data_IF_891462669202
#
_entry.id   IF_891462669202
#
_cell.length_a   1.000
_cell.length_b   1.000
_cell.length_c   1.000
_cell.angle_alpha   90.00
_cell.angle_beta   90.00
_cell.angle_gamma   90.00
#
_symmetry.space_group_name_H-M   'P 1'
#
loop_
_entity.id
_entity.type
_entity.pdbx_description
1 polymer ?
#
# COMPACT_ATOMS: atom_id res chain seq x y z
N UNK A 1 -63.12 38.40 72.53
CA UNK A 1 -64.03 36.73 72.83
C UNK A 1 -63.86 35.81 72.58
N UNK A 2 -62.67 35.40 72.62
CA UNK A 2 -62.54 33.30 72.76
C UNK A 2 -63.27 32.73 71.74
N UNK A 3 -62.16 32.54 70.81
CA UNK A 3 -62.34 31.13 69.89
C UNK A 3 -61.66 29.77 70.29
N UNK A 4 -61.95 28.73 70.38
CA UNK A 4 -61.30 27.77 70.85
C UNK A 4 -60.67 26.76 70.63
N UNK A 5 -59.30 26.50 71.26
CA UNK A 5 -58.20 25.64 70.64
C UNK A 5 -59.24 24.23 70.08
N UNK A 6 -59.10 23.85 69.20
CA UNK A 6 -58.89 22.02 68.02
C UNK A 6 -57.75 21.65 68.37
N UNK A 7 -57.22 20.83 68.98
CA UNK A 7 -56.47 19.53 68.95
C UNK A 7 -56.17 19.36 67.62
N UNK A 8 -55.27 18.92 66.84
CA UNK A 8 -54.90 17.87 65.84
C UNK A 8 -53.30 17.22 66.20
N UNK A 9 -54.15 15.95 66.14
CA UNK A 9 -52.39 14.73 66.55
C UNK A 9 -51.26 15.60 65.80
N UNK A 10 -49.91 14.89 66.72
CA UNK A 10 -48.74 14.91 65.64
C UNK A 10 -48.79 13.22 65.58
N UNK A 11 -49.01 12.45 63.79
CA UNK A 11 -48.21 11.60 63.59
C UNK A 11 -46.89 12.27 63.60
N UNK A 12 -46.12 11.33 63.57
CA UNK A 12 -44.35 10.87 63.61
C UNK A 12 -44.14 9.95 62.56
N UNK A 13 -43.94 10.40 61.44
CA UNK A 13 -43.39 9.91 60.11
C UNK A 13 -42.11 9.99 60.66
N UNK A 14 -41.39 9.27 60.99
CA UNK A 14 -39.58 9.35 60.97
C UNK A 14 -39.29 8.43 59.47
N UNK A 15 -38.77 9.69 58.79
CA UNK A 15 -37.97 8.90 57.92
C UNK A 15 -37.54 8.03 56.82
N UNK A 16 -37.40 8.15 55.52
CA UNK A 16 -36.04 7.86 54.89
C UNK A 16 -35.89 9.04 54.49
N UNK A 17 -34.94 10.30 54.61
CA UNK A 17 -34.37 11.04 54.37
C UNK A 17 -32.91 10.81 54.25
N UNK A 18 -32.27 9.46 54.21
CA UNK A 18 -30.95 9.31 54.62
C UNK A 18 -30.66 8.13 53.66
N UNK A 19 -31.40 7.78 52.67
CA UNK A 19 -30.76 6.70 51.72
C UNK A 19 -30.42 7.58 50.40
N UNK A 20 -30.70 8.44 50.20
CA UNK A 20 -30.89 9.24 48.83
C UNK A 20 -29.45 10.06 49.11
N UNK A 21 -28.56 10.06 50.47
CA UNK A 21 -27.37 10.54 50.38
C UNK A 21 -25.97 10.10 49.93
N UNK A 22 -26.07 8.56 50.21
CA UNK A 22 -25.49 7.64 50.08
C UNK A 22 -24.67 7.32 48.39
N UNK A 23 -25.91 7.86 47.74
CA UNK A 23 -25.23 7.84 45.92
C UNK A 23 -25.07 8.72 45.25
N UNK A 24 -24.09 9.98 45.58
CA UNK A 24 -23.56 11.02 45.03
C UNK A 24 -22.70 10.32 44.55
N UNK A 25 -21.68 10.08 45.58
CA UNK A 25 -20.20 9.74 45.69
C UNK A 25 -19.62 8.12 44.40
N UNK A 26 -20.42 7.65 43.92
CA UNK A 26 -20.33 6.66 43.05
C UNK A 26 -20.58 6.89 41.76
N UNK A 27 -21.08 8.29 41.63
CA UNK A 27 -21.07 8.74 39.97
C UNK A 27 -19.45 9.69 39.72
N UNK A 28 -19.41 9.80 40.50
CA UNK A 28 -17.71 10.32 40.51
C UNK A 28 -16.80 9.58 40.38
N UNK A 29 -16.39 8.79 40.36
CA UNK A 29 -15.64 6.96 40.07
C UNK A 29 -15.87 6.45 38.51
N UNK A 30 -16.73 7.05 37.98
CA UNK A 30 -17.05 6.80 36.81
C UNK A 30 -16.77 7.32 35.47
N UNK A 31 -15.74 8.09 35.82
CA UNK A 31 -14.56 8.85 34.93
C UNK A 31 -14.11 7.50 34.54
N UNK A 32 -14.26 6.70 33.52
CA UNK A 32 -13.59 5.65 32.75
C UNK A 32 -12.20 7.24 32.32
N UNK A 33 -10.92 6.88 32.55
CA UNK A 33 -9.77 6.87 32.31
C UNK A 33 -9.95 7.54 30.46
N UNK A 34 -10.19 9.08 30.51
CA UNK A 34 -10.31 9.62 28.78
C UNK A 34 -9.53 8.70 28.10
N UNK A 35 -9.72 8.12 27.11
CA UNK A 35 -9.15 7.72 25.88
C UNK A 35 -8.45 8.55 25.41
N UNK A 36 -6.89 7.81 25.61
CA UNK A 36 -5.92 8.66 25.06
C UNK A 36 -5.74 8.87 24.03
N UNK A 37 -7.12 10.18 23.28
CA UNK A 37 -7.48 11.09 22.45
C UNK A 37 -6.21 12.04 22.04
N UNK A 38 -5.40 11.27 21.48
CA UNK A 38 -3.82 11.79 20.88
C UNK A 38 -2.93 11.27 20.64
N UNK A 39 -2.79 9.81 20.99
CA UNK A 39 -1.78 9.17 19.77
C UNK A 39 -2.05 9.79 18.82
N UNK A 40 -0.44 10.44 18.42
CA UNK A 40 -0.53 10.89 16.77
C UNK A 40 -0.62 9.66 15.63
N UNK A 41 -1.12 9.94 14.89
CA UNK A 41 -0.91 8.79 13.56
C UNK A 41 0.27 7.75 13.77
N UNK A 42 0.32 6.55 13.85
CA UNK A 42 1.53 5.74 13.85
C UNK A 42 1.94 5.71 12.33
N UNK A 43 3.36 6.19 12.52
CA UNK A 43 4.05 6.23 11.17
C UNK A 43 4.05 4.78 10.36
N UNK A 44 4.12 5.31 9.42
CA UNK A 44 4.56 4.04 7.97
C UNK A 44 5.03 2.94 8.51
N UNK A 45 6.41 3.28 9.23
CA UNK A 45 7.42 2.23 9.52
C UNK A 45 7.02 1.66 11.07
N UNK A 46 5.73 2.63 11.81
CA UNK A 46 5.12 1.57 12.96
C UNK A 46 4.31 1.00 12.66
N UNK A 47 3.39 0.82 11.57
CA UNK A 47 2.20 0.52 10.77
C UNK A 47 2.64 -0.76 10.27
N UNK A 48 3.77 -0.95 9.55
CA UNK A 48 4.13 -2.31 9.16
C UNK A 48 3.33 -3.57 9.95
N UNK A 49 3.21 -4.01 8.24
CA UNK A 49 2.45 -5.71 8.86
C UNK A 49 4.00 -6.65 8.90
N UNK A 50 4.90 -6.35 7.92
CA UNK A 50 5.98 -7.04 7.76
C UNK A 50 7.13 -6.10 7.45
N UNK A 51 8.22 -6.80 7.81
CA UNK A 51 9.88 -5.96 7.69
C UNK A 51 9.92 -6.52 6.69
N UNK A 52 10.22 -5.45 5.02
CA UNK A 52 10.65 -5.71 4.25
C UNK A 52 12.54 -5.33 4.34
N UNK A 53 12.90 -4.52 4.97
CA UNK A 53 13.98 -3.99 5.01
C UNK A 53 15.46 -5.45 4.84
N UNK A 54 16.55 -5.08 4.61
CA UNK A 54 17.62 -6.33 3.67
C UNK A 54 17.98 -6.43 2.46
N UNK A 55 18.62 -7.53 2.51
CA UNK A 55 19.42 -7.62 1.01
C UNK A 55 18.82 -8.70 0.69
N UNK A 56 18.35 -8.14 -0.64
CA UNK A 56 17.29 -9.11 -1.48
C UNK A 56 17.75 -9.71 -2.67
N UNK A 57 17.96 -10.74 -3.23
CA UNK A 57 18.65 -11.31 -4.82
C UNK A 57 17.28 -11.86 -5.71
N UNK A 58 17.15 -11.54 -6.54
CA UNK A 58 16.17 -11.82 -8.08
C UNK A 58 16.30 -13.06 -8.02
N UNK A 59 15.25 -14.26 -7.74
CA UNK A 59 15.09 -15.31 -8.02
C UNK A 59 15.02 -15.29 -9.10
N UNK A 60 15.13 -15.95 -10.28
CA UNK A 60 14.95 -15.68 -11.84
C UNK A 60 14.20 -17.41 -11.96
N UNK A 61 12.94 -17.67 -11.64
CA UNK A 61 11.91 -18.91 -11.75
C UNK A 61 11.34 -19.12 -13.31
N UNK A 62 10.68 -17.83 -13.42
CA UNK A 62 10.01 -17.42 -14.32
C UNK A 62 10.66 -16.92 -16.25
N UNK A 63 10.22 -16.54 -17.18
CA UNK A 63 10.29 -16.00 -18.38
C UNK A 63 11.96 -15.66 -18.33
N UNK A 64 12.89 -16.67 -18.25
CA UNK A 64 14.17 -16.95 -17.69
C UNK A 64 14.77 -16.69 -19.56
N UNK A 65 14.30 -16.70 -20.42
CA UNK A 65 14.93 -16.26 -21.95
C UNK A 65 14.79 -14.49 -22.08
N UNK A 66 13.59 -14.06 -21.07
CA UNK A 66 13.45 -12.34 -21.22
C UNK A 66 14.08 -11.44 -19.98
N UNK A 67 14.15 -12.64 -19.43
CA UNK A 67 15.46 -11.92 -17.87
C UNK A 67 16.21 -11.91 -17.85
N UNK A 68 17.27 -13.12 -18.42
CA UNK A 68 19.04 -13.29 -18.33
C UNK A 68 18.92 -13.17 -19.88
N UNK A 69 18.62 -13.03 -21.16
CA UNK A 69 18.68 -12.62 -22.56
C UNK A 69 18.39 -11.24 -22.75
N UNK A 70 18.53 -10.26 -23.39
CA UNK A 70 18.47 -9.40 -23.84
C UNK A 70 17.31 -10.08 -25.42
N UNK A 71 16.15 -9.97 -25.42
CA UNK A 71 15.12 -10.64 -26.27
C UNK A 71 16.10 -9.37 -27.90
N UNK A 72 15.68 -9.86 -29.15
CA UNK A 72 15.57 -9.41 -30.01
C UNK A 72 14.70 -8.52 -30.50
N UNK A 73 15.30 -7.94 -31.41
CA UNK A 73 14.49 -6.45 -31.81
C UNK A 73 12.68 -7.21 -32.48
N UNK A 74 12.22 -7.00 -32.17
CA UNK A 74 10.43 -7.12 -32.84
C UNK A 74 10.23 -8.98 -32.26
N UNK A 75 10.68 -8.90 -31.46
CA UNK A 75 10.28 -10.37 -30.23
C UNK A 75 9.48 -9.77 -29.14
N UNK A 76 7.85 -8.95 -28.94
CA UNK A 76 7.62 -8.40 -27.77
C UNK A 76 6.46 -9.43 -27.59
N UNK A 77 7.14 -11.05 -27.31
CA UNK A 77 5.99 -12.22 -26.55
C UNK A 77 5.88 -11.76 -25.23
N UNK A 78 4.64 -11.81 -24.71
CA UNK A 78 4.11 -11.36 -23.37
C UNK A 78 4.19 -10.15 -23.37
N UNK A 79 3.81 -9.10 -24.24
CA UNK A 79 3.75 -7.71 -23.92
C UNK A 79 2.88 -7.22 -25.15
N UNK A 80 1.22 -6.84 -24.29
CA UNK A 80 0.50 -6.68 -25.08
C UNK A 80 0.64 -5.16 -25.56
N UNK A 81 1.12 -5.36 -26.77
CA UNK A 81 1.36 -4.21 -27.61
C UNK A 81 -0.08 -4.00 -28.51
N UNK A 82 -0.10 -2.68 -28.74
CA UNK A 82 -1.14 -1.65 -29.20
C UNK A 82 -0.44 -1.28 -30.60
N UNK A 83 -1.11 -0.54 -31.60
CA UNK A 83 -0.36 -0.10 -32.74
C UNK A 83 0.75 0.37 -32.72
N UNK A 84 0.31 1.73 -31.85
CA UNK A 84 1.28 2.81 -32.10
C UNK A 84 2.67 2.41 -30.77
N UNK A 85 2.32 1.68 -30.05
CA UNK A 85 3.72 1.22 -29.16
C UNK A 85 4.25 0.13 -29.91
N UNK A 86 4.04 -1.00 -31.30
CA UNK A 86 4.58 -2.06 -31.94
C UNK A 86 5.32 -0.74 -33.13
N UNK A 87 4.60 -0.14 -33.38
CA UNK A 87 5.49 0.98 -34.53
C UNK A 87 6.68 1.75 -33.39
N UNK A 88 6.35 2.05 -32.40
CA UNK A 88 7.52 2.96 -31.69
C UNK A 88 8.51 1.76 -31.22
N UNK A 89 8.29 -0.02 -30.76
CA UNK A 89 9.08 -0.38 -30.74
C UNK A 89 10.07 -1.03 -32.19
N UNK A 90 9.10 -1.14 -33.06
CA UNK A 90 9.79 -1.23 -34.42
C UNK A 90 10.62 0.04 -34.51
N UNK A 91 10.80 1.05 -34.99
CA UNK A 91 11.70 2.03 -34.59
C UNK A 91 13.07 2.31 -34.11
N UNK A 92 12.89 1.28 -32.82
CA UNK A 92 13.91 1.50 -31.66
C UNK A 92 15.61 1.35 -32.27
N UNK A 93 16.37 2.26 -31.50
CA UNK A 93 17.57 1.63 -32.32
C UNK A 93 18.81 2.11 -30.96
N UNK A 94 19.15 0.69 -30.42
CA UNK A 94 19.98 1.02 -29.01
C UNK A 94 21.03 1.86 -29.36
N UNK A 95 21.87 1.83 -30.70
CA UNK A 95 22.79 2.59 -30.62
C UNK A 95 22.35 4.34 -30.60
N UNK A 96 21.52 4.47 -30.81
CA UNK A 96 20.83 6.19 -30.78
C UNK A 96 20.60 6.09 -29.19
N UNK A 97 20.10 5.45 -28.60
CA UNK A 97 20.43 5.02 -26.84
C UNK A 97 21.68 5.59 -26.44
N UNK A 98 22.48 4.89 -26.55
CA UNK A 98 23.60 4.53 -26.32
C UNK A 98 24.43 5.71 -26.74
N UNK A 99 24.20 6.32 -27.42
CA UNK A 99 24.75 8.03 -28.16
C UNK A 99 24.34 8.89 -27.45
N UNK A 100 22.94 9.39 -27.21
CA UNK A 100 22.66 10.28 -26.13
C UNK A 100 22.16 9.77 -24.89
N UNK A 101 23.09 8.98 -24.45
CA UNK A 101 23.07 8.52 -22.63
C UNK A 101 21.99 8.20 -22.21
N UNK A 102 20.96 7.53 -23.22
CA UNK A 102 19.77 6.91 -22.14
C UNK A 102 19.56 5.34 -22.13
N UNK A 103 21.11 5.04 -21.42
CA UNK A 103 21.19 3.48 -21.41
C UNK A 103 20.20 2.84 -20.24
N UNK A 104 19.66 4.14 -18.92
CA UNK A 104 18.93 3.88 -18.39
C UNK A 104 17.30 3.44 -18.60
N UNK A 105 16.94 3.96 -19.99
CA UNK A 105 15.69 3.72 -20.09
C UNK A 105 15.01 2.48 -20.10
N UNK A 106 15.61 1.24 -19.73
CA UNK A 106 15.78 -0.28 -19.67
C UNK A 106 15.70 -0.61 -18.12
N UNK A 107 15.84 0.57 -17.92
CA UNK A 107 15.64 0.35 -15.71
C UNK A 107 14.80 1.05 -15.44
N UNK A 108 14.35 1.40 -15.91
CA UNK A 108 12.91 2.50 -14.69
C UNK A 108 11.93 1.54 -14.45
N UNK A 109 11.21 2.41 -13.73
CA UNK A 109 10.11 1.60 -12.49
C UNK A 109 9.33 0.68 -12.72
N UNK A 110 8.74 0.77 -13.97
CA UNK A 110 8.07 0.14 -15.03
C UNK A 110 8.87 -1.46 -15.16
N UNK A 111 9.93 -1.43 -15.09
CA UNK A 111 10.79 -2.76 -15.95
C UNK A 111 11.72 -3.00 -14.78
N UNK A 112 12.57 -2.29 -13.76
CA UNK A 112 13.57 -2.58 -12.89
C UNK A 112 13.25 -3.96 -11.90
N UNK A 113 12.10 -4.29 -11.34
CA UNK A 113 11.90 -5.71 -10.97
C UNK A 113 12.42 -6.92 -11.82
N UNK A 114 11.47 -6.49 -13.01
CA UNK A 114 11.56 -7.70 -13.96
C UNK A 114 13.54 -7.95 -14.38
N UNK A 115 14.20 -6.92 -14.22
CA UNK A 115 15.53 -7.00 -14.25
C UNK A 115 16.25 -7.88 -13.68
N UNK A 116 17.10 -8.87 -13.65
CA UNK A 116 17.37 -9.53 -12.08
C UNK A 116 18.63 -8.72 -11.63
N UNK A 117 18.96 -8.90 -10.53
CA UNK A 117 19.71 -7.68 -9.54
C UNK A 117 19.42 -8.47 -8.50
N UNK A 118 20.38 -7.09 -7.93
CA UNK A 118 20.46 -7.67 -6.18
C UNK A 118 19.35 -5.82 -5.75
N UNK A 119 18.43 -5.91 -4.44
CA UNK A 119 18.41 -4.96 -3.72
C UNK A 119 18.33 -4.72 -2.46
N UNK A 120 18.54 -3.60 -2.12
CA UNK A 120 18.79 -3.37 -0.68
C UNK A 120 17.49 -2.33 -0.15
N UNK A 121 16.89 -2.92 0.70
CA UNK A 121 15.66 -2.13 0.93
C UNK A 121 15.91 -1.67 2.42
N UNK A 122 15.65 -0.37 2.99
CA UNK A 122 15.72 0.23 4.55
C UNK A 122 15.09 1.23 4.63
N UNK A 123 14.44 1.85 5.88
CA UNK A 123 14.16 2.58 6.23
C UNK A 123 14.99 4.20 6.04
N UNK A 124 14.51 5.35 5.11
CA UNK A 124 15.09 6.36 4.93
C UNK A 124 14.36 7.45 6.11
N UNK A 125 13.37 6.85 6.57
CA UNK A 125 12.63 7.70 7.60
C UNK A 125 11.47 7.10 7.92
N UNK A 126 11.23 7.48 8.98
CA UNK A 126 9.72 6.78 9.66
C UNK A 126 8.61 6.46 8.20
N UNK A 127 8.36 7.57 7.72
CA UNK A 127 7.27 7.29 6.35
C UNK A 127 7.73 7.04 4.73
N UNK A 128 8.79 6.92 4.89
CA UNK A 128 9.37 6.71 3.44
C UNK A 128 11.16 5.37 3.41
N UNK A 129 10.04 4.38 2.56
CA UNK A 129 10.91 3.33 2.26
C UNK A 129 11.40 3.36 0.85
N UNK A 130 12.82 3.16 1.68
CA UNK A 130 14.09 2.83 0.19
C UNK A 130 14.18 1.95 -0.66
N UNK A 131 14.42 1.93 -1.52
CA UNK A 131 14.85 0.24 -2.30
C UNK A 131 16.09 0.39 -3.46
N UNK A 132 17.20 0.38 -3.36
CA UNK A 132 18.65 0.64 -4.30
C UNK A 132 18.38 -0.81 -5.17
N UNK A 133 18.56 -0.67 -6.04
CA UNK A 133 19.10 -2.15 -7.62
C UNK A 133 20.61 -1.87 -7.72
N UNK A 134 21.10 -3.18 -8.02
CA UNK A 134 22.44 -3.00 -8.35
C UNK A 134 22.54 -2.70 -9.79
N UNK A 135 21.09 -2.98 -10.74
CA UNK A 135 21.06 -3.43 -12.00
C UNK A 135 20.56 -1.68 -12.22
N UNK A 136 21.50 -1.74 -13.13
CA UNK A 136 20.97 -0.18 -13.47
C UNK A 136 21.27 1.38 -12.23
N UNK A 137 22.46 0.59 -11.27
CA UNK A 137 22.45 1.69 -10.07
C UNK A 137 21.00 2.51 -10.17
N UNK A 138 19.38 1.90 -9.49
CA UNK A 138 18.72 3.01 -9.31
C UNK A 138 17.96 2.95 -8.04
N UNK A 139 17.95 4.08 -7.38
CA UNK A 139 16.93 4.30 -6.07
C UNK A 139 15.51 4.59 -6.42
N UNK A 140 14.58 3.82 -5.96
CA UNK A 140 13.26 4.13 -5.61
C UNK A 140 12.87 4.40 -4.13
N UNK A 141 12.00 5.28 -4.15
CA UNK A 141 11.50 6.01 -2.71
C UNK A 141 10.07 5.34 -2.61
N UNK A 142 10.02 4.93 -1.54
CA UNK A 142 7.78 4.68 -1.66
C UNK A 142 7.56 5.75 -0.16
N UNK A 143 6.31 6.18 -1.04
CA UNK A 143 6.43 7.21 0.03
C UNK A 143 5.00 7.14 0.76
N UNK A 144 5.09 6.76 2.26
CA UNK A 144 3.84 6.77 2.71
C UNK A 144 2.86 8.03 3.10
N UNK A 145 1.72 8.14 2.15
CA UNK A 145 0.95 9.36 2.13
C UNK A 145 2.14 10.72 1.76
N UNK A 146 1.36 11.81 1.37
CA UNK A 146 1.97 12.96 1.07
C UNK A 146 1.64 12.64 -0.82
N UNK A 147 1.84 13.63 -1.81
CA UNK A 147 1.80 13.59 -3.34
C UNK A 147 2.89 14.33 -3.64
N UNK A 148 3.08 14.01 -4.82
CA UNK A 148 4.29 14.41 -5.73
C UNK A 148 4.20 15.58 -5.69
N UNK A 149 5.69 16.52 -4.94
CA UNK A 149 6.05 17.85 -5.10
C UNK A 149 5.43 18.30 -5.88
N UNK A 150 5.37 19.78 -6.17
CA UNK A 150 4.78 20.71 -7.22
C UNK A 150 5.93 21.33 -8.27
N UNK A 151 5.88 21.15 -9.34
CA UNK A 151 7.08 21.19 -10.53
C UNK A 151 8.17 19.91 -10.40
N UNK A 152 7.71 19.12 -9.80
CA UNK A 152 9.34 17.90 -10.05
C UNK A 152 9.28 17.56 -11.56
N UNK A 153 10.37 17.48 -12.15
CA UNK A 153 10.46 17.21 -13.38
C UNK A 153 10.63 15.39 -13.21
N UNK A 154 9.92 14.92 -14.35
CA UNK A 154 9.97 13.21 -14.49
C UNK A 154 10.77 12.52 -14.47
N UNK A 155 11.22 11.68 -14.00
CA UNK A 155 12.53 11.00 -13.31
C UNK A 155 12.13 9.42 -14.10
N UNK A 156 13.51 8.74 -14.26
CA UNK A 156 13.35 7.02 -14.22
C UNK A 156 12.22 6.56 -13.51
N UNK A 157 12.86 6.56 -12.26
CA UNK A 157 11.83 6.26 -10.79
C UNK A 157 10.57 6.34 -10.71
N UNK A 158 9.95 7.72 -11.49
CA UNK A 158 8.82 8.61 -10.84
C UNK A 158 8.89 8.69 -9.72
N UNK A 159 7.35 8.91 -9.54
CA UNK A 159 7.12 9.14 -7.90
C UNK A 159 6.16 7.68 -7.38
N UNK A 160 6.81 7.47 -6.48
CA UNK A 160 5.81 5.92 -6.06
C UNK A 160 5.12 6.30 -4.10
N UNK A 161 3.75 6.10 -4.74
CA UNK A 161 2.89 6.12 -3.43
C UNK A 161 2.77 4.64 -2.70
N UNK A 162 2.85 4.19 -1.88
CA UNK A 162 3.13 3.42 -0.07
C UNK A 162 1.97 3.16 0.09
N UNK A 163 1.04 2.27 0.48
CA UNK A 163 -0.06 1.85 1.36
C UNK A 163 0.53 0.30 1.73
N UNK A 164 0.03 0.25 3.21
CA UNK A 164 0.45 -0.95 3.46
C UNK A 164 -1.28 -1.49 3.44
N UNK A 165 -1.71 -3.06 2.72
CA UNK A 165 -2.46 -3.79 2.77
C UNK A 165 -3.36 -2.84 1.51
N UNK A 166 -4.68 -3.38 1.70
CA UNK A 166 -5.94 -3.57 0.73
C UNK A 166 -7.20 -3.92 1.48
N UNK A 167 -8.15 -3.21 0.79
CA UNK A 167 -9.38 -3.72 1.25
C UNK A 167 -9.83 -4.91 0.26
N UNK A 168 -8.88 -5.32 -0.66
CA UNK A 168 -9.00 -6.26 -1.76
C UNK A 168 -9.01 -7.67 -1.23
N UNK A 169 -10.66 -8.15 -1.18
CA UNK A 169 -10.16 -9.61 -0.89
C UNK A 169 -9.22 -10.77 -1.64
N UNK A 170 -8.63 -10.98 -0.91
CA UNK A 170 -7.26 -12.27 -1.08
C UNK A 170 -7.42 -13.32 -0.88
N UNK A 171 -7.64 -14.19 -1.84
CA UNK A 171 -7.23 -15.76 -1.49
C UNK A 171 -6.81 -16.32 -0.60
N UNK A 172 -7.17 -16.84 0.36
CA UNK A 172 -6.29 -17.21 1.39
C UNK A 172 -5.85 -18.42 1.02
N UNK A 173 -5.70 -19.17 -0.10
CA UNK A 173 -4.96 -20.96 -0.06
C UNK A 173 -4.37 -20.65 -0.93
N UNK A 174 -3.54 -19.66 -1.41
CA UNK A 174 -1.93 -19.70 -2.24
C UNK A 174 -1.57 -20.44 -2.66
N UNK A 175 -2.95 -21.07 -3.81
CA UNK A 175 -3.06 -21.58 -4.71
C UNK A 175 -3.86 -23.07 -4.63
N UNK A 176 -4.71 -23.39 -3.33
CA UNK A 176 -5.58 -24.61 -2.83
C UNK A 176 -6.59 -23.91 -3.02
N UNK A 177 -7.82 -24.74 -4.38
CA UNK A 177 -9.25 -24.54 -4.86
C UNK A 177 -9.57 -23.05 -5.55
N UNK A 178 -10.98 -23.83 -5.87
CA UNK A 178 -11.73 -22.79 -7.10
C UNK A 178 -12.53 -21.71 -6.28
N UNK A 179 -12.89 -20.95 -6.68
CA UNK A 179 -13.56 -19.79 -6.71
C UNK A 179 -15.56 -20.47 -6.50
N UNK A 180 -15.94 -19.72 -5.10
CA UNK A 180 -17.11 -20.08 -5.21
C UNK A 180 -18.49 -19.77 -5.72
N UNK A 181 -19.53 -20.15 -6.39
CA UNK A 181 -20.60 -18.95 -6.43
C UNK A 181 -21.27 -18.54 -5.29
N UNK A 182 -21.93 -17.07 -5.68
CA UNK A 182 -22.80 -16.39 -4.87
C UNK A 182 -24.00 -16.91 -5.32
N UNK A 183 -24.96 -16.12 -4.34
CA UNK A 183 -26.55 -16.64 -4.76
C UNK A 183 -27.07 -16.44 -6.24
N UNK A 184 -26.09 -15.41 -6.93
CA UNK A 184 -26.59 -14.60 -8.42
C UNK A 184 -25.42 -15.94 -9.41
N UNK A 185 -24.76 -16.85 -9.11
CA UNK A 185 -23.97 -17.55 -9.86
C UNK A 185 -22.50 -16.65 -10.13
N UNK A 186 -22.25 -15.37 -9.80
CA UNK A 186 -21.20 -15.71 -9.81
C UNK A 186 -19.90 -16.01 -9.25
N UNK A 187 -18.92 -16.54 -9.78
CA UNK A 187 -17.42 -16.76 -9.20
C UNK A 187 -16.83 -15.93 -7.95
N UNK A 188 -16.94 -16.25 -6.68
CA UNK A 188 -16.65 -14.83 -5.86
C UNK A 188 -15.32 -15.82 -5.11
N UNK A 189 -14.79 -15.18 -4.65
CA UNK A 189 -13.92 -15.86 -3.37
C UNK A 189 -15.00 -15.69 -1.55
N UNK A 190 -14.60 -17.17 -1.35
CA UNK A 190 -15.83 -17.72 -0.24
C UNK A 190 -15.16 -16.66 1.39
N UNK A 191 -16.51 -16.27 1.76
CA UNK A 191 -15.80 -15.15 2.83
C UNK A 191 -14.84 -15.27 4.26
N UNK A 192 -15.08 -17.23 3.99
CA UNK A 192 -14.48 -17.65 4.67
C UNK A 192 -12.83 -17.41 4.33
N UNK A 193 -12.85 -17.35 3.26
CA UNK A 193 -11.21 -17.36 2.58
C UNK A 193 -10.98 -15.98 2.17
N UNK A 194 -11.58 -15.24 2.80
CA UNK A 194 -11.38 -13.73 2.79
C UNK A 194 -9.88 -13.39 3.53
N UNK A 195 -8.83 -12.44 3.32
CA UNK A 195 -8.02 -12.24 3.98
C UNK A 195 -7.94 -10.92 4.13
N UNK A 196 -7.39 -9.97 4.87
CA UNK A 196 -7.32 -8.50 5.21
C UNK A 196 -5.72 -8.74 4.36
N UNK A 197 -5.62 -7.81 2.99
CA UNK A 197 -4.19 -7.86 2.40
C UNK A 197 -3.23 -7.46 3.03
N UNK A 198 -1.96 -8.42 3.43
CA UNK A 198 -0.81 -8.06 4.09
C UNK A 198 0.53 -7.91 3.12
N UNK A 199 0.12 -7.50 2.29
CA UNK A 199 1.09 -6.65 1.10
C UNK A 199 1.66 -5.12 1.00
N UNK A 200 2.65 -4.95 0.95
CA UNK A 200 3.07 -3.51 0.71
C UNK A 200 2.05 -3.53 -0.84
N UNK A 201 1.29 -1.95 -0.70
CA UNK A 201 1.17 -1.91 -2.30
C UNK A 201 2.14 -0.25 -2.68
N UNK A 202 2.21 -0.35 -4.03
CA UNK A 202 3.24 0.64 -4.43
C UNK A 202 2.53 1.03 -5.88
N UNK A 203 2.07 2.15 -6.07
CA UNK A 203 1.37 3.04 -7.33
C UNK A 203 2.80 3.87 -7.46
N UNK A 204 2.91 3.43 -8.76
CA UNK A 204 4.28 4.50 -9.43
C UNK A 204 3.67 5.37 -10.35
N UNK A 205 4.04 6.42 -10.56
CA UNK A 205 3.23 7.85 -11.48
C UNK A 205 4.65 8.81 -11.98
N UNK A 206 4.34 9.37 -12.43
CA UNK A 206 5.32 10.95 -13.10
C UNK A 206 6.84 10.31 -13.69
N UNK A 207 7.12 9.06 -14.13
CA UNK A 207 8.02 8.35 -15.47
C UNK A 207 8.42 8.81 -15.81
N UNK A 208 9.65 9.09 -16.72
CA UNK A 208 9.97 9.21 -17.96
C UNK A 208 9.83 8.18 -19.06
N UNK A 209 9.25 8.44 -19.94
CA UNK A 209 8.90 6.92 -21.48
C UNK A 209 9.97 6.08 -21.26
N UNK A 210 9.93 4.98 -21.12
CA UNK A 210 11.28 3.91 -21.06
C UNK A 210 10.70 2.95 -21.71
N UNK A 211 11.35 1.38 -21.28
CA UNK A 211 11.00 0.42 -22.21
C UNK A 211 10.72 -0.80 -21.16
N UNK A 212 9.72 -1.73 -20.97
CA UNK A 212 9.31 -2.79 -20.48
C UNK A 212 10.27 -3.80 -20.37
N UNK A 213 10.58 -3.71 -22.02
CA UNK A 213 12.07 -4.65 -22.18
C UNK A 213 13.29 -4.12 -22.82
N UNK A 214 14.36 -5.10 -22.18
CA UNK A 214 16.04 -4.11 -23.16
C UNK A 214 15.76 -4.36 -24.62
N UNK A 215 14.85 -4.62 -25.65
CA UNK A 215 14.49 -4.74 -26.90
C UNK A 215 13.45 -3.46 -27.65
N UNK A 216 13.54 -2.72 -26.67
CA UNK A 216 12.47 -1.35 -27.35
C UNK A 216 11.09 -1.67 -27.28
N UNK A 217 10.66 -2.28 -25.84
CA UNK A 217 9.23 -2.68 -26.14
C UNK A 217 8.82 -1.08 -25.14
N UNK A 218 7.98 -0.40 -25.32
CA UNK A 218 7.92 0.82 -24.79
C UNK A 218 6.79 0.84 -23.66
N UNK A 219 6.78 2.12 -23.10
CA UNK A 219 6.05 2.64 -22.27
C UNK A 219 6.17 3.98 -22.07
N UNK A 220 4.74 4.47 -22.13
CA UNK A 220 4.77 6.42 -22.04
C UNK A 220 5.03 6.65 -21.06
N UNK A 221 4.97 8.18 -20.61
CA UNK A 221 5.11 8.71 -19.49
C UNK A 221 3.82 9.24 -18.63
N UNK A 222 2.73 8.59 -19.47
CA UNK A 222 1.60 8.83 -18.42
C UNK A 222 1.61 6.83 -18.09
N UNK A 223 2.34 6.49 -18.41
CA UNK A 223 2.01 5.10 -17.54
C UNK A 223 1.93 5.03 -15.98
N UNK A 224 1.13 3.77 -15.48
CA UNK A 224 0.72 3.77 -14.02
C UNK A 224 1.31 2.65 -14.16
N UNK A 225 2.13 2.39 -12.86
CA UNK A 225 2.74 0.71 -12.17
C UNK A 225 2.38 0.58 -10.87
N UNK A 226 1.77 -0.29 -11.21
CA UNK A 226 1.21 -1.16 -9.60
C UNK A 226 1.86 -1.98 -9.23
N UNK A 227 2.14 -2.13 -8.06
CA UNK A 227 3.28 -3.08 -7.88
C UNK A 227 2.81 -3.62 -6.33
N UNK A 228 2.80 -4.83 -6.27
CA UNK A 228 2.31 -5.62 -4.55
C UNK A 228 3.59 -6.75 -4.10
N UNK A 229 4.26 -6.05 -2.96
CA UNK A 229 4.88 -6.80 -2.56
C UNK A 229 4.61 -7.66 -1.08
N UNK A 230 5.25 -8.79 -1.69
CA UNK A 230 4.91 -9.87 -0.51
C UNK A 230 6.14 -10.66 0.15
N UNK A 231 6.19 -11.20 1.05
CA UNK A 231 6.99 -12.09 1.98
C UNK A 231 6.65 -13.80 1.96
N UNK A 232 7.21 -14.24 2.12
CA UNK A 232 7.09 -16.02 2.17
C UNK A 232 7.61 -16.08 3.30
#
# INVERSE_FOLDING_TARGET
MTRPMTRLRASRILLPAAALSLLLPALLAAQRPANPQGAAPATARAAATDDYTGYWVSEVTEKWRFRMIVPDKGDYIMVPLNPEGRKVANAWDPAKDQASGEACRSYGAAAILQVPGRLHVYWQDDNTLRMDTDSGTQTRLFHFGGSLPTNEAPSWQGYSVAQWGGNDPRDRRDGQGGPVQDPGGRLVVAEAQRKDADYLKVVTTHMRPGYLQKNGAPYSGNAIVEEYFDKF
#
